data_IF_694707167808
#
_entry.id   IF_694707167808
#
_cell.length_a   1.000
_cell.length_b   1.000
_cell.length_c   1.000
_cell.angle_alpha   90.00
_cell.angle_beta   90.00
_cell.angle_gamma   90.00
#
_symmetry.space_group_name_H-M   'P 1'
#
loop_
_entity.id
_entity.type
_entity.pdbx_description
1 polymer ?
#
# COMPACT_ATOMS: atom_id res chain seq x y z
N UNK A 1 12.19 7.88 -15.76
CA UNK A 1 11.92 7.86 -16.57
C UNK A 1 10.48 6.68 -16.46
N UNK A 2 9.30 7.16 -15.68
CA UNK A 2 8.11 6.74 -15.28
C UNK A 2 7.45 7.37 -16.09
N UNK A 3 6.99 7.95 -17.30
CA UNK A 3 6.24 8.48 -17.90
C UNK A 3 4.83 7.82 -18.07
N UNK A 4 3.81 8.60 -17.82
CA UNK A 4 2.54 8.08 -18.79
C UNK A 4 1.88 7.06 -18.09
N UNK A 5 0.67 6.88 -17.05
CA UNK A 5 -0.51 6.27 -16.88
C UNK A 5 -1.77 7.56 -17.24
N UNK A 6 -2.11 8.01 -18.41
CA UNK A 6 -3.13 8.67 -18.17
C UNK A 6 -4.34 7.58 -18.07
N UNK A 7 -5.02 6.97 -17.55
CA UNK A 7 -6.33 6.34 -17.73
C UNK A 7 -7.43 7.73 -17.91
N UNK A 8 -7.59 7.78 -19.27
CA UNK A 8 -8.71 8.38 -19.52
C UNK A 8 -10.67 7.67 -19.34
N UNK A 9 -10.65 7.87 -18.35
CA UNK A 9 -12.39 6.73 -18.04
C UNK A 9 -13.00 7.67 -19.27
N UNK A 10 -13.66 7.59 -20.16
CA UNK A 10 -14.75 8.23 -20.85
C UNK A 10 -15.99 7.49 -20.19
N UNK A 11 -16.90 8.21 -19.47
CA UNK A 11 -18.23 8.37 -18.81
C UNK A 11 -18.91 8.93 -19.92
N UNK A 12 -19.72 8.53 -21.01
CA UNK A 12 -20.40 9.23 -22.12
C UNK A 12 -21.28 8.53 -22.84
N UNK A 13 -22.12 7.62 -22.46
CA UNK A 13 -23.27 7.24 -23.66
C UNK A 13 -24.07 8.99 -24.33
N UNK A 14 -23.69 8.94 -25.26
CA UNK A 14 -24.45 9.78 -26.32
C UNK A 14 -24.11 9.19 -28.05
N UNK A 15 -25.34 8.84 -28.23
CA UNK A 15 -25.60 8.65 -29.75
C UNK A 15 -25.36 9.73 -30.59
N UNK A 16 -24.08 9.79 -31.57
CA UNK A 16 -24.25 10.96 -32.55
C UNK A 16 -24.03 10.30 -33.93
N UNK A 17 -24.48 9.82 -34.82
CA UNK A 17 -24.71 9.47 -36.42
C UNK A 17 -24.27 11.21 -36.85
N UNK A 18 -22.96 11.02 -37.33
CA UNK A 18 -23.19 12.06 -38.92
C UNK A 18 -21.76 11.79 -39.25
N UNK A 19 -21.14 12.08 -40.46
CA UNK A 19 -20.09 11.74 -41.37
C UNK A 19 -18.60 12.55 -41.12
N UNK A 20 -17.94 11.05 -41.44
CA UNK A 20 -16.82 10.96 -41.46
C UNK A 20 -16.26 10.01 -42.08
N UNK A 21 -15.96 9.61 -43.12
CA UNK A 21 -16.13 7.65 -43.75
C UNK A 21 -14.65 6.91 -43.45
N UNK A 22 -14.84 6.49 -42.18
CA UNK A 22 -13.90 5.51 -42.01
C UNK A 22 -14.45 3.88 -41.46
N UNK A 23 -14.53 2.92 -42.06
CA UNK A 23 -15.34 1.97 -42.04
C UNK A 23 -14.55 1.34 -40.91
N UNK A 24 -14.27 1.24 -39.45
CA UNK A 24 -13.37 0.17 -39.16
C UNK A 24 -13.27 -1.56 -39.46
N UNK A 25 -12.68 -1.96 -39.95
CA UNK A 25 -12.28 -3.55 -40.29
C UNK A 25 -12.91 -4.46 -39.27
N UNK A 26 -13.89 -5.25 -39.48
CA UNK A 26 -13.74 -6.37 -38.99
C UNK A 26 -13.09 -7.10 -37.10
N UNK A 27 -13.79 -6.85 -36.34
CA UNK A 27 -14.15 -7.57 -35.26
C UNK A 27 -13.20 -8.81 -35.60
N UNK A 28 -11.77 -8.96 -34.64
CA UNK A 28 -10.83 -10.12 -35.05
C UNK A 28 -9.52 -9.48 -34.84
N UNK A 29 -9.18 -8.75 -33.88
CA UNK A 29 -7.32 -8.14 -33.87
C UNK A 29 -7.69 -7.71 -32.47
N UNK A 30 -7.22 -8.46 -31.36
CA UNK A 30 -6.65 -8.65 -30.24
C UNK A 30 -6.84 -9.76 -29.27
N UNK A 31 -5.72 -10.41 -30.38
CA UNK A 31 -5.06 -11.57 -29.44
C UNK A 31 -3.57 -11.90 -29.50
N UNK A 32 -3.28 -11.71 -28.42
CA UNK A 32 -1.63 -11.60 -27.90
C UNK A 32 -0.73 -10.60 -28.40
N UNK A 33 -0.93 -9.79 -27.60
CA UNK A 33 0.51 -9.66 -26.78
C UNK A 33 -0.05 -9.15 -25.53
N UNK A 34 1.38 -9.02 -24.37
CA UNK A 34 1.71 -8.34 -23.56
C UNK A 34 0.10 -8.83 -22.42
N UNK A 35 0.57 -9.88 -21.37
CA UNK A 35 -0.37 -10.18 -19.76
C UNK A 35 -0.32 -8.83 -19.13
N UNK A 36 -0.85 -8.00 -19.43
CA UNK A 36 -1.68 -6.99 -18.41
C UNK A 36 -3.10 -7.68 -17.81
N UNK A 37 -2.82 -8.46 -16.95
CA UNK A 37 -4.41 -8.62 -16.37
C UNK A 37 -4.89 -7.62 -15.95
N UNK A 38 -6.21 -7.05 -16.22
CA UNK A 38 -6.91 -6.22 -15.89
C UNK A 38 -7.00 -6.82 -13.96
N UNK A 39 -7.89 -5.60 -13.32
CA UNK A 39 -8.12 -6.07 -11.66
C UNK A 39 -8.64 -7.41 -11.65
N UNK A 40 -8.46 -8.41 -11.55
CA UNK A 40 -9.34 -9.32 -11.36
C UNK A 40 -11.14 -9.19 -10.42
N UNK A 41 -10.58 -8.33 -9.54
CA UNK A 41 -11.86 -7.90 -8.35
C UNK A 41 -12.07 -6.85 -8.11
N UNK A 42 -13.44 -6.17 -8.53
CA UNK A 42 -13.67 -4.72 -8.18
C UNK A 42 -12.80 -4.14 -6.89
N UNK A 43 -12.29 -5.04 -5.98
CA UNK A 43 -11.58 -5.25 -4.07
C UNK A 43 -10.42 -4.41 -5.17
N UNK A 44 -9.91 -5.02 -6.13
CA UNK A 44 -8.62 -4.17 -6.28
C UNK A 44 -8.32 -3.03 -7.03
N UNK A 45 -9.63 -2.28 -7.97
CA UNK A 45 -9.67 -1.56 -8.72
C UNK A 45 -9.71 -0.27 -7.20
N UNK A 46 -10.38 -0.78 -6.43
CA UNK A 46 -11.46 0.23 -5.72
C UNK A 46 -9.44 0.80 -4.84
N UNK A 47 -9.24 0.09 -4.59
CA UNK A 47 -7.24 -0.31 -4.13
C UNK A 47 -6.48 0.58 -4.51
N UNK A 48 -6.62 0.51 -6.29
CA UNK A 48 -5.48 1.40 -6.72
C UNK A 48 -5.74 2.41 -6.90
N UNK A 49 -6.89 2.53 -6.75
CA UNK A 49 -8.14 4.29 -6.90
C UNK A 49 -7.40 4.85 -5.48
N UNK A 50 -8.11 4.25 -4.46
CA UNK A 50 -7.75 4.79 -2.77
C UNK A 50 -5.79 5.08 -2.94
N UNK A 51 -5.06 3.97 -3.01
CA UNK A 51 -3.85 4.22 -3.08
C UNK A 51 -3.41 5.41 -3.77
N UNK A 52 -3.52 5.44 -5.17
CA UNK A 52 -3.68 6.31 -5.66
C UNK A 52 -4.08 8.29 -5.31
N UNK A 53 -5.37 8.27 -4.93
CA UNK A 53 -5.52 9.20 -4.42
C UNK A 53 -5.04 9.51 -3.15
N UNK A 54 -4.63 8.92 -2.27
CA UNK A 54 -3.79 9.41 -0.96
C UNK A 54 -2.87 9.79 -1.32
N UNK A 55 -1.59 9.13 -2.25
CA UNK A 55 -0.80 9.53 -3.06
C UNK A 55 -0.71 11.13 -3.12
N UNK A 56 -1.66 11.36 -4.69
CA UNK A 56 -2.29 12.60 -4.75
C UNK A 56 -2.20 13.60 -4.06
N UNK A 57 -3.04 13.17 -2.75
CA UNK A 57 -3.79 14.00 -2.12
C UNK A 57 -2.04 14.77 -1.20
N UNK A 58 -1.25 13.43 -0.88
CA UNK A 58 -0.25 14.19 0.03
C UNK A 58 0.51 14.91 -0.52
N UNK A 59 1.17 14.24 -2.21
CA UNK A 59 2.11 15.49 -2.75
C UNK A 59 1.65 16.35 -3.32
N UNK A 60 0.32 16.75 -3.04
CA UNK A 60 -0.53 18.10 -3.49
C UNK A 60 -0.10 18.70 -2.43
N UNK A 61 -0.69 18.62 -1.06
CA UNK A 61 -0.45 18.78 0.11
C UNK A 61 1.12 19.71 0.61
N UNK A 62 1.58 18.60 -0.02
CA UNK A 62 3.82 18.48 0.11
C UNK A 62 3.78 19.81 -0.86
N UNK A 63 3.57 20.04 -2.41
CA UNK A 63 3.44 21.18 -3.18
C UNK A 63 3.22 21.80 -2.54
N UNK A 64 2.08 22.35 -2.50
CA UNK A 64 1.61 23.69 -1.43
C UNK A 64 1.94 24.20 -0.04
N UNK A 65 2.70 23.01 1.04
CA UNK A 65 3.71 23.63 1.60
C UNK A 65 4.94 24.60 1.21
N UNK A 66 5.17 23.90 0.39
CA UNK A 66 6.37 24.39 -0.63
C UNK A 66 6.60 25.36 -1.43
N UNK A 67 5.34 25.67 -1.75
CA UNK A 67 4.43 27.10 -2.22
C UNK A 67 4.38 28.12 -1.55
N UNK A 68 3.85 27.49 -0.40
CA UNK A 68 4.10 28.91 0.91
C UNK A 68 4.95 29.28 1.29
N UNK A 69 5.85 28.28 1.39
CA UNK A 69 7.18 28.91 1.90
C UNK A 69 7.84 29.60 0.73
N UNK A 70 7.68 29.44 -0.58
CA UNK A 70 8.24 30.03 -1.65
C UNK A 70 7.80 31.78 -1.57
N UNK A 71 6.40 32.02 -1.48
CA UNK A 71 5.70 32.88 -1.50
C UNK A 71 6.32 33.80 -0.29
N UNK A 72 6.59 33.59 0.85
CA UNK A 72 7.02 34.16 2.31
C UNK A 72 8.26 34.61 1.68
N UNK A 73 9.49 33.55 1.42
CA UNK A 73 10.92 33.61 1.08
C UNK A 73 11.12 35.04 0.45
N UNK A 74 10.07 35.29 -0.65
CA UNK A 74 10.54 37.06 -1.76
C UNK A 74 10.71 37.99 -0.58
N UNK A 75 9.57 37.88 0.31
CA UNK A 75 8.98 38.77 1.06
C UNK A 75 10.09 38.85 2.44
N UNK A 76 10.85 37.76 2.62
CA UNK A 76 12.00 37.37 4.21
C UNK A 76 12.88 38.12 3.28
N UNK A 77 13.53 38.02 2.29
CA UNK A 77 14.93 37.75 1.37
C UNK A 77 14.85 39.00 1.07
N UNK A 78 13.69 40.23 0.82
CA UNK A 78 13.24 41.66 0.20
C UNK A 78 13.96 42.49 1.57
N UNK A 79 12.84 41.87 2.54
CA UNK A 79 12.92 42.50 3.78
C UNK A 79 14.21 42.51 4.86
N UNK A 80 14.82 41.17 4.92
CA UNK A 80 16.35 41.29 5.25
C UNK A 80 17.27 41.84 4.29
N UNK A 81 16.92 42.17 3.32
CA UNK A 81 17.60 42.88 2.46
C UNK A 81 17.95 44.45 2.49
N UNK A 82 16.92 44.66 2.77
CA UNK A 82 16.57 46.20 3.03
C UNK A 82 17.08 46.59 4.67
N UNK A 83 16.51 45.71 5.64
CA UNK A 83 16.97 46.14 6.52
C UNK A 83 18.45 46.19 6.70
N UNK A 84 19.97 44.74 6.44
CA UNK A 84 20.60 44.61 6.13
C UNK A 84 21.45 46.01 5.74
N UNK A 85 20.92 46.80 4.74
CA UNK A 85 21.04 47.89 3.75
C UNK A 85 21.05 49.52 4.84
N UNK A 86 19.57 49.83 5.55
CA UNK A 86 19.54 50.20 6.53
C UNK A 86 20.56 50.24 7.90
N UNK A 87 20.85 48.88 8.23
CA UNK A 87 22.06 48.66 9.18
C UNK A 87 23.29 49.60 8.88
N UNK A 88 23.93 48.98 7.50
CA UNK A 88 24.61 50.23 7.49
C UNK A 88 25.01 51.82 7.26
N UNK A 89 23.60 51.77 6.96
CA UNK A 89 23.46 53.92 7.03
C UNK A 89 23.18 54.20 8.08
N UNK A 90 22.95 53.75 9.68
CA UNK A 90 22.74 53.81 10.71
C UNK A 90 23.50 54.87 11.40
N UNK A 91 23.43 56.24 11.43
CA UNK A 91 24.45 57.08 11.91
C UNK A 91 24.72 56.56 13.95
N UNK A 92 23.26 56.01 14.56
CA UNK A 92 22.98 56.00 15.80
C UNK A 92 23.61 54.55 16.04
N UNK A 93 24.46 54.46 16.63
CA UNK A 93 24.85 52.82 17.31
C UNK A 93 23.66 52.19 18.11
N UNK A 94 23.01 52.98 18.83
CA UNK A 94 22.03 51.83 19.75
C UNK A 94 20.69 51.45 18.93
N UNK A 95 20.92 52.24 17.61
CA UNK A 95 19.49 51.67 16.89
C UNK A 95 20.22 51.03 15.65
N UNK A 96 21.45 51.11 15.53
CA UNK A 96 22.14 49.80 14.48
C UNK A 96 22.03 48.44 15.63
N UNK A 97 22.36 48.23 16.95
CA UNK A 97 22.69 47.45 17.80
C UNK A 97 20.80 46.64 18.03
N UNK A 98 19.74 47.84 17.49
CA UNK A 98 18.37 46.92 17.98
C UNK A 98 18.01 47.01 16.94
N UNK A 99 18.54 47.54 15.38
CA UNK A 99 17.96 46.69 14.57
C UNK A 99 18.69 45.20 14.03
N UNK A 100 19.92 45.44 14.14
CA UNK A 100 20.57 44.41 13.82
C UNK A 100 19.60 43.22 15.02
N UNK A 101 19.71 43.28 16.01
CA UNK A 101 18.62 42.13 16.90
C UNK A 101 17.43 41.59 16.62
N UNK A 102 16.42 42.77 15.67
CA UNK A 102 15.11 42.48 15.18
C UNK A 102 15.49 41.57 13.99
N UNK A 103 16.34 42.03 13.13
CA UNK A 103 16.77 41.16 11.98
C UNK A 103 17.05 39.48 12.15
N UNK A 104 17.84 39.45 13.46
CA UNK A 104 18.25 38.32 14.03
C UNK A 104 17.21 37.60 14.16
N UNK A 105 16.51 38.20 15.45
CA UNK A 105 15.19 37.60 15.24
C UNK A 105 13.98 36.65 14.44
N UNK A 106 13.80 37.93 13.67
CA UNK A 106 13.42 37.50 12.38
C UNK A 106 14.05 36.34 11.34
N UNK A 107 15.13 36.34 10.97
CA UNK A 107 15.92 35.17 10.19
C UNK A 107 16.03 33.81 11.38
N UNK A 108 15.79 33.51 12.62
CA UNK A 108 15.95 32.52 13.34
C UNK A 108 14.73 32.17 13.27
N UNK A 109 13.15 33.04 13.54
CA UNK A 109 11.99 32.74 13.46
C UNK A 109 11.77 32.09 11.71
N UNK A 110 12.68 32.31 11.05
CA UNK A 110 11.83 31.81 9.51
C UNK A 110 12.92 30.52 9.20
N UNK A 111 14.37 30.67 9.73
CA UNK A 111 14.80 29.42 9.96
C UNK A 111 13.86 28.17 10.43
N UNK A 112 13.79 28.34 11.53
CA UNK A 112 12.54 27.75 12.18
C UNK A 112 11.67 27.13 11.63
N UNK A 113 10.53 27.62 10.86
CA UNK A 113 9.65 28.09 10.25
C UNK A 113 10.07 26.75 9.01
N UNK A 114 10.93 27.55 8.55
CA UNK A 114 11.58 26.26 7.63
C UNK A 114 11.83 24.86 7.84
N UNK A 115 12.35 24.59 9.06
CA UNK A 115 13.29 23.22 9.65
C UNK A 115 11.75 22.68 10.05
N UNK A 116 10.64 23.27 10.70
CA UNK A 116 9.25 22.69 10.63
C UNK A 116 8.76 22.09 9.69
N UNK A 117 8.49 23.01 8.78
CA UNK A 117 8.25 22.59 6.61
C UNK A 117 8.67 21.40 6.80
N UNK A 118 10.39 21.10 6.60
CA UNK A 118 10.85 20.32 6.50
C UNK A 118 10.49 19.03 7.01
N UNK A 119 10.37 19.14 8.20
CA UNK A 119 10.17 18.09 9.31
C UNK A 119 8.77 17.38 8.75
N UNK A 120 7.89 18.09 9.08
CA UNK A 120 6.53 17.95 8.27
C UNK A 120 6.50 16.92 6.86
N UNK A 121 7.19 17.36 6.36
CA UNK A 121 7.15 17.04 4.50
C UNK A 121 8.12 15.38 5.21
N UNK A 122 9.18 15.62 5.45
CA UNK A 122 9.54 13.90 5.56
C UNK A 122 8.94 12.91 6.58
N UNK A 123 8.07 13.62 7.30
CA UNK A 123 6.89 13.08 8.31
C UNK A 123 6.61 12.28 7.27
N UNK A 124 5.35 12.87 6.26
CA UNK A 124 4.63 12.23 5.55
C UNK A 124 4.78 11.87 4.55
N UNK A 125 6.08 11.90 4.10
CA UNK A 125 7.02 10.81 2.48
C UNK A 125 7.24 9.73 3.62
N UNK A 126 7.66 9.22 4.47
CA UNK A 126 8.41 8.49 5.08
C UNK A 126 6.74 7.53 5.83
N UNK A 127 6.00 8.20 6.24
CA UNK A 127 4.70 8.07 6.54
C UNK A 127 3.84 7.11 4.84
N UNK A 128 4.07 7.82 3.71
CA UNK A 128 3.91 7.58 2.76
C UNK A 128 4.42 6.29 1.97
N UNK A 129 5.59 6.38 2.34
CA UNK A 129 6.13 4.73 2.04
C UNK A 129 6.08 3.88 2.58
N UNK A 130 6.13 4.07 3.94
CA UNK A 130 5.50 2.58 5.12
C UNK A 130 4.44 2.14 4.34
N UNK A 131 3.03 3.08 4.78
CA UNK A 131 1.81 2.44 4.25
C UNK A 131 1.75 1.72 3.27
N UNK A 132 2.57 2.39 1.57
CA UNK A 132 2.38 1.84 0.41
C UNK A 132 3.12 0.52 0.80
N UNK A 133 4.38 0.87 1.03
CA UNK A 133 5.41 -0.77 0.88
C UNK A 133 4.35 -2.04 1.40
N UNK A 134 3.91 -1.11 2.80
CA UNK A 134 3.13 -2.74 3.58
C UNK A 134 2.14 -3.24 2.86
N UNK A 135 1.00 -2.46 2.12
CA UNK A 135 0.16 -3.20 1.54
C UNK A 135 0.59 -3.69 0.04
N UNK A 136 1.41 -3.43 -0.46
CA UNK A 136 1.94 -4.03 -1.82
C UNK A 136 2.56 -5.33 -0.96
N UNK A 137 3.53 -5.40 -0.17
CA UNK A 137 4.00 -6.48 0.19
C UNK A 137 2.32 -7.86 0.66
N UNK A 138 1.57 -7.23 2.00
CA UNK A 138 0.18 -7.83 1.81
C UNK A 138 -0.23 -8.61 0.74
N UNK A 139 -0.54 -7.91 -0.40
CA UNK A 139 -1.09 -8.08 -1.36
C UNK A 139 -0.02 -9.48 -2.47
N UNK A 140 1.04 -8.71 -2.18
CA UNK A 140 2.08 -10.15 -2.82
C UNK A 140 1.96 -11.75 -2.24
N UNK A 141 2.17 -11.46 -0.94
CA UNK A 141 1.46 -12.48 0.04
C UNK A 141 0.21 -13.09 -0.23
N UNK A 142 -0.85 -12.35 -0.42
CA UNK A 142 -2.31 -13.16 -0.39
C UNK A 142 -1.99 -13.81 -1.40
N UNK A 143 -1.41 -13.32 -2.77
CA UNK A 143 -1.56 -13.57 -4.57
C UNK A 143 -0.65 -15.00 -4.06
N UNK A 144 0.54 -14.71 -3.30
CA UNK A 144 1.48 -16.23 -3.41
C UNK A 144 0.87 -17.22 -2.83
N UNK A 145 0.06 -17.04 -1.51
CA UNK A 145 -0.86 -18.03 -0.90
C UNK A 145 -1.55 -18.53 -1.69
N UNK A 146 -2.84 -18.18 -2.40
CA UNK A 146 -3.71 -18.41 -3.01
C UNK A 146 -3.10 -19.47 -4.61
N UNK A 147 -1.89 -18.78 -5.20
CA UNK A 147 -1.07 -20.21 -6.02
C UNK A 147 -0.78 -20.91 -5.14
N UNK A 148 -0.12 -20.78 -4.09
CA UNK A 148 0.25 -22.16 -3.21
C UNK A 148 -0.79 -23.36 -2.94
N UNK A 149 -1.79 -22.66 -2.11
CA UNK A 149 -2.86 -23.10 -2.58
C UNK A 149 -3.15 -24.04 -3.29
N UNK A 150 -3.54 -23.45 -4.75
CA UNK A 150 -3.47 -24.12 -6.22
C UNK A 150 -2.80 -24.96 -6.09
N UNK A 151 -1.10 -24.97 -6.24
CA UNK A 151 -0.46 -26.26 -6.45
C UNK A 151 -0.96 -27.32 -5.36
N UNK A 152 -0.90 -26.90 -4.14
CA UNK A 152 -1.30 -28.06 -2.99
C UNK A 152 -2.56 -28.49 -3.45
N UNK A 153 -3.33 -28.17 -4.48
CA UNK A 153 -4.68 -28.65 -5.02
C UNK A 153 -4.21 -29.86 -6.13
N UNK A 154 -4.01 -29.62 -6.85
CA UNK A 154 -3.04 -29.89 -8.09
C UNK A 154 -2.17 -31.47 -7.75
N UNK A 155 -1.36 -31.84 -6.64
CA UNK A 155 -0.76 -32.76 -6.46
C UNK A 155 -2.14 -33.78 -6.56
N UNK A 156 -2.88 -34.15 -6.55
CA UNK A 156 -4.05 -34.73 -6.77
C UNK A 156 -4.31 -35.46 -5.19
N UNK A 157 -5.21 -36.83 -5.57
CA UNK A 157 -5.02 -37.94 -4.48
C UNK A 157 -3.74 -38.59 -4.15
N UNK A 158 -4.37 -38.83 -2.85
CA UNK A 158 -2.91 -39.90 -3.08
C UNK A 158 -3.37 -41.61 -3.58
N UNK A 159 -2.62 -41.43 -4.21
CA UNK A 159 -2.24 -42.83 -4.78
C UNK A 159 -1.94 -43.92 -3.98
N UNK A 160 -2.03 -45.07 -4.43
CA UNK A 160 -2.14 -46.51 -3.60
C UNK A 160 -0.42 -47.27 -4.30
N UNK A 161 -0.19 -47.16 -5.28
CA UNK A 161 1.52 -47.52 -5.52
C UNK A 161 2.56 -47.09 -4.53
N UNK A 162 3.57 -47.52 -4.13
CA UNK A 162 4.41 -47.27 -3.47
C UNK A 162 5.24 -46.21 -4.44
N UNK A 163 5.58 -46.62 -4.94
CA UNK A 163 6.62 -45.16 -5.70
C UNK A 163 6.06 -44.00 -5.87
N UNK A 164 4.73 -44.04 -6.24
CA UNK A 164 4.18 -42.68 -6.48
C UNK A 164 3.91 -42.21 -4.80
N UNK A 165 3.38 -42.84 -4.23
CA UNK A 165 3.08 -42.31 -2.92
C UNK A 165 4.68 -41.71 -1.95
N UNK A 166 5.78 -42.88 -2.04
CA UNK A 166 6.95 -41.60 -2.29
C UNK A 166 7.47 -40.35 -2.58
N UNK A 167 7.32 -40.52 -4.13
CA UNK A 167 7.02 -39.30 -4.48
C UNK A 167 6.63 -37.96 -3.88
N UNK A 168 4.96 -38.78 -3.79
CA UNK A 168 4.48 -37.67 -3.47
C UNK A 168 4.63 -37.06 -2.13
N UNK A 169 5.71 -37.71 -1.20
CA UNK A 169 5.55 -37.93 0.02
C UNK A 169 7.08 -36.71 -0.24
N UNK A 170 8.16 -37.01 -0.91
CA UNK A 170 9.09 -35.79 -0.80
C UNK A 170 8.79 -34.33 -2.08
N UNK A 171 7.74 -34.36 -2.70
CA UNK A 171 6.73 -33.22 -3.38
C UNK A 171 6.23 -32.77 -2.52
N UNK A 172 5.98 -33.44 -1.13
CA UNK A 172 5.32 -32.11 -0.03
C UNK A 172 6.22 -31.96 0.94
N UNK A 173 7.04 -32.88 0.68
CA UNK A 173 8.45 -32.01 1.63
C UNK A 173 9.35 -30.62 1.01
N UNK A 174 8.68 -30.90 -0.41
CA UNK A 174 9.54 -29.62 -0.91
C UNK A 174 8.72 -28.97 -0.88
N UNK A 175 6.97 -28.51 -1.09
CA UNK A 175 6.38 -27.56 -0.64
C UNK A 175 6.52 -27.10 0.76
N UNK A 176 6.42 -28.09 1.91
CA UNK A 176 6.20 -27.51 3.62
C UNK A 176 7.70 -26.56 3.72
N UNK A 177 8.99 -26.77 2.89
CA UNK A 177 10.44 -25.84 2.93
C UNK A 177 10.16 -24.68 2.67
N UNK A 178 8.83 -24.86 0.86
CA UNK A 178 8.93 -22.96 1.13
C UNK A 178 7.70 -22.29 1.55
N UNK A 179 6.97 -23.02 2.12
CA UNK A 179 6.43 -22.97 3.59
C UNK A 179 6.98 -21.92 4.78
N UNK A 180 8.00 -22.73 4.89
CA UNK A 180 8.97 -22.45 6.29
C UNK A 180 9.43 -21.13 5.92
N UNK A 181 10.31 -21.22 5.20
CA UNK A 181 11.18 -20.19 4.51
C UNK A 181 10.65 -18.89 3.92
N UNK A 182 9.16 -18.83 3.59
CA UNK A 182 7.95 -17.72 3.56
C UNK A 182 7.26 -17.31 4.82
N UNK A 183 7.21 -17.95 6.15
CA UNK A 183 6.65 -17.65 7.18
C UNK A 183 7.45 -16.67 7.77
N UNK A 184 8.63 -16.36 7.80
CA UNK A 184 9.31 -14.61 8.71
C UNK A 184 8.70 -13.91 7.78
N UNK A 185 8.64 -13.61 6.53
CA UNK A 185 7.91 -13.04 5.74
C UNK A 185 6.57 -12.44 6.01
N UNK A 186 5.68 -13.47 5.86
CA UNK A 186 4.53 -13.59 6.32
C UNK A 186 3.66 -12.99 7.98
N UNK A 187 4.96 -13.39 8.60
CA UNK A 187 5.08 -12.93 10.23
C UNK A 187 5.00 -11.00 10.01
N UNK A 188 6.05 -11.14 9.54
CA UNK A 188 6.75 -9.41 9.49
C UNK A 188 5.57 -8.61 8.68
N UNK A 189 5.25 -9.00 7.85
CA UNK A 189 3.78 -8.27 6.87
C UNK A 189 2.63 -7.93 7.61
N UNK A 190 2.06 -9.13 8.72
CA UNK A 190 1.09 -9.19 9.77
C UNK A 190 1.35 -8.40 10.72
N UNK A 191 2.22 -8.83 11.48
CA UNK A 191 3.49 -7.31 12.54
C UNK A 191 3.17 -6.44 12.00
N UNK A 192 3.82 -6.10 10.88
CA UNK A 192 3.79 -4.55 10.55
C UNK A 192 2.40 -4.07 10.34
N UNK A 193 1.60 -4.92 9.77
CA UNK A 193 -0.03 -4.28 9.64
C UNK A 193 -0.59 -4.07 10.51
N UNK A 194 -0.51 -5.07 11.89
CA UNK A 194 -0.93 -4.40 13.11
C UNK A 194 -0.52 -3.20 13.94
N UNK A 195 0.67 -3.35 14.08
CA UNK A 195 1.63 -1.88 14.51
C UNK A 195 0.65 -0.54 13.74
N UNK A 196 0.44 -0.53 12.27
CA UNK A 196 0.27 0.49 11.81
C UNK A 196 -1.14 0.63 12.55
N UNK A 197 -2.06 -0.43 12.61
CA UNK A 197 -3.52 -0.33 12.94
C UNK A 197 -3.53 0.14 13.89
N UNK A 198 -2.58 0.12 15.28
CA UNK A 198 -2.07 -0.02 16.57
C UNK A 198 -1.76 1.46 17.19
N UNK A 199 -1.49 1.95 16.14
CA UNK A 199 -0.54 3.58 16.26
C UNK A 199 -1.82 4.44 15.52
N UNK A 200 -2.70 3.93 14.93
CA UNK A 200 -4.08 4.71 14.66
C UNK A 200 -4.48 5.74 16.32
N UNK A 201 -4.71 6.51 16.62
CA UNK A 201 -5.45 7.09 17.09
C UNK A 201 -6.34 6.84 17.87
N UNK A 202 -6.85 6.38 19.03
CA UNK A 202 -7.75 5.86 19.81
C UNK A 202 -9.02 6.83 19.42
N UNK A 203 -10.63 6.26 19.32
CA UNK A 203 -11.22 7.09 18.33
C UNK A 203 -12.20 7.98 19.85
N UNK A 204 -11.65 9.27 20.09
CA UNK A 204 -12.52 10.54 21.01
C UNK A 204 -13.87 10.07 20.60
N UNK A 205 -14.22 9.02 21.20
CA UNK A 205 -15.99 8.83 21.23
C UNK A 205 -16.69 9.85 22.41
N UNK A 206 -16.09 10.99 22.45
CA UNK A 206 -16.69 12.17 23.29
C UNK A 206 -16.21 12.97 22.46
N UNK A 207 -17.08 13.40 21.22
CA UNK A 207 -17.50 14.35 20.94
C UNK A 207 -18.84 15.12 20.29
N UNK A 208 -19.84 14.56 21.22
CA UNK A 208 -20.82 15.27 21.06
C UNK A 208 -20.92 16.47 22.13
N UNK A 209 -21.66 17.47 21.03
CA UNK A 209 -21.53 19.07 21.90
C UNK A 209 -20.13 19.95 21.00
N UNK A 210 -20.63 20.67 19.97
CA UNK A 210 -20.49 21.83 19.52
C UNK A 210 -19.73 22.78 18.78
N UNK A 211 -20.11 23.16 17.07
CA UNK A 211 -19.56 24.25 16.49
C UNK A 211 -19.71 23.68 15.32
N UNK A 212 -21.19 23.78 14.90
CA UNK A 212 -21.94 25.17 13.78
C UNK A 212 -21.45 25.20 12.10
N UNK A 213 -21.83 24.84 11.24
CA UNK A 213 -21.74 25.45 10.53
C UNK A 213 -21.09 26.55 9.44
N UNK A 214 -19.90 25.73 9.26
CA UNK A 214 -19.26 27.05 7.85
C UNK A 214 -19.52 26.15 6.46
N UNK A 215 -20.12 26.66 5.71
CA UNK A 215 -20.82 26.74 4.35
C UNK A 215 -19.54 26.15 3.62
N UNK A 216 -19.35 25.13 2.47
CA UNK A 216 -19.01 25.27 1.45
C UNK A 216 -17.90 24.68 0.49
N UNK A 217 -18.68 23.80 -0.55
CA UNK A 217 -18.09 23.09 -1.52
C UNK A 217 -17.55 21.99 -1.42
N UNK A 218 -17.66 21.00 -0.60
CA UNK A 218 -16.93 19.65 -0.82
C UNK A 218 -17.83 18.78 -1.98
N UNK A 219 -17.25 19.85 -2.88
CA UNK A 219 -17.03 19.01 -4.52
C UNK A 219 -16.36 17.47 -4.71
N UNK A 220 -17.23 16.69 -3.89
CA UNK A 220 -16.95 15.37 -4.08
C UNK A 220 -15.18 14.52 -4.02
N UNK A 221 -14.61 15.39 -3.18
CA UNK A 221 -13.60 14.85 -2.63
C UNK A 221 -13.52 14.47 -1.12
N UNK A 222 -13.50 12.94 -0.67
CA UNK A 222 -13.40 12.46 0.70
C UNK A 222 -12.37 14.00 1.20
N UNK A 223 -12.54 13.77 2.36
CA UNK A 223 -11.56 14.72 3.96
C UNK A 223 -10.85 13.90 3.78
N UNK A 224 -8.93 14.04 3.87
CA UNK A 224 -8.23 13.79 3.93
C UNK A 224 -7.90 12.88 4.91
N UNK A 225 -8.36 13.03 6.34
CA UNK A 225 -8.74 12.08 7.23
C UNK A 225 -9.99 11.09 7.02
N UNK A 226 -10.76 11.32 6.06
CA UNK A 226 -12.07 9.92 5.74
C UNK A 226 -11.28 9.34 4.84
N UNK A 227 -9.96 9.89 3.91
CA UNK A 227 -9.65 9.07 3.21
C UNK A 227 -8.19 8.17 4.12
N UNK A 228 -7.82 8.82 4.98
CA UNK A 228 -6.74 8.21 6.46
C UNK A 228 -7.78 6.98 6.78
N UNK A 229 -8.85 7.19 7.09
CA UNK A 229 -9.71 6.08 7.96
C UNK A 229 -9.95 5.13 6.81
N UNK A 230 -9.62 5.22 5.48
CA UNK A 230 -10.48 4.09 4.51
C UNK A 230 -8.63 3.02 4.14
N UNK A 231 -7.71 4.16 4.49
CA UNK A 231 -6.76 3.15 3.90
C UNK A 231 -6.35 2.24 5.03
N UNK A 232 -6.58 2.93 6.49
CA UNK A 232 -6.37 1.77 7.85
C UNK A 232 -7.45 0.95 7.49
N UNK A 233 -8.94 1.06 7.35
CA UNK A 233 -9.86 -0.06 7.27
C UNK A 233 -9.27 -0.74 5.96
N UNK A 234 -8.69 -0.69 4.53
CA UNK A 234 -8.00 -1.42 3.73
C UNK A 234 -6.98 -2.19 4.48
N UNK A 235 -6.01 -1.81 5.17
CA UNK A 235 -4.93 -2.16 5.58
C UNK A 235 -5.25 -3.43 6.31
N UNK A 236 -6.16 -3.36 7.26
CA UNK A 236 -6.91 -4.31 8.02
C UNK A 236 -7.78 -5.61 7.31
N UNK A 237 -8.26 -4.87 6.13
CA UNK A 237 -8.76 -6.50 5.08
C UNK A 237 -7.76 -7.04 5.33
N UNK A 238 -6.75 -6.49 4.59
CA UNK A 238 -6.11 -7.38 3.85
C UNK A 238 -4.82 -7.90 4.99
N UNK A 239 -4.51 -7.49 6.34
CA UNK A 239 -3.97 -8.39 6.98
C UNK A 239 -4.74 -9.22 7.30
N UNK A 240 -6.51 -9.14 7.86
CA UNK A 240 -7.23 -10.37 8.03
C UNK A 240 -7.11 -11.68 6.76
N UNK A 241 -6.97 -11.41 5.80
CA UNK A 241 -7.38 -11.96 4.57
C UNK A 241 -5.94 -12.16 4.02
N UNK A 242 -4.69 -12.08 4.62
CA UNK A 242 -3.99 -12.61 4.36
C UNK A 242 -3.52 -13.78 5.66
N UNK A 243 -3.91 -13.36 7.00
CA UNK A 243 -3.99 -13.92 7.98
C UNK A 243 -4.72 -15.55 7.74
N UNK A 244 -6.11 -14.91 7.55
CA UNK A 244 -7.02 -16.28 7.00
C UNK A 244 -6.43 -17.14 6.07
N UNK A 245 -5.88 -17.04 4.94
CA UNK A 245 -5.68 -17.97 3.57
C UNK A 245 -4.11 -18.42 3.86
N UNK A 246 -3.50 -17.60 4.86
CA UNK A 246 -2.29 -18.29 5.10
C UNK A 246 -2.50 -19.77 6.33
N UNK A 247 -3.46 -19.32 7.24
CA UNK A 247 -3.70 -20.28 7.97
C UNK A 247 -4.33 -21.33 7.01
N UNK A 248 -5.31 -21.48 6.96
CA UNK A 248 -5.59 -22.51 5.93
C UNK A 248 -4.90 -23.10 5.08
N UNK A 249 -3.60 -22.21 4.24
CA UNK A 249 -2.86 -23.32 3.34
C UNK A 249 -2.13 -24.07 4.71
N UNK A 250 -1.37 -23.59 5.98
CA UNK A 250 -0.84 -24.64 6.58
C UNK A 250 -1.59 -25.48 7.26
N UNK A 251 -2.89 -25.52 7.37
CA UNK A 251 -3.77 -26.67 7.96
C UNK A 251 -4.16 -27.28 6.92
N UNK A 252 -4.33 -27.08 5.37
CA UNK A 252 -4.28 -28.02 4.57
C UNK A 252 -3.19 -28.54 4.08
N UNK A 253 -1.82 -27.77 4.23
CA UNK A 253 -0.56 -29.15 4.10
C UNK A 253 -0.40 -29.65 5.23
N UNK A 254 -1.15 -29.64 6.33
CA UNK A 254 -1.08 -30.76 7.33
C UNK A 254 -1.96 -31.69 7.26
N UNK A 255 -3.09 -31.41 6.99
CA UNK A 255 -3.90 -32.02 6.69
C UNK A 255 -3.79 -33.39 5.33
N UNK A 256 -3.20 -32.76 4.48
CA UNK A 256 -2.63 -33.46 3.37
C UNK A 256 -0.94 -34.76 3.76
N UNK A 257 -0.41 -34.12 4.97
CA UNK A 257 0.72 -34.70 5.26
C UNK A 257 0.11 -36.15 6.03
N UNK A 258 -0.57 -35.86 6.96
CA UNK A 258 -1.68 -36.68 7.65
C UNK A 258 -2.39 -37.59 6.54
N UNK A 259 -2.89 -37.54 5.39
CA UNK A 259 -3.70 -38.34 4.48
C UNK A 259 -1.97 -39.55 3.91
N UNK A 260 -0.66 -38.64 3.55
CA UNK A 260 -0.05 -39.66 3.22
C UNK A 260 0.73 -40.45 3.94
N UNK A 261 0.80 -39.74 5.66
CA UNK A 261 1.17 -40.67 6.40
C UNK A 261 0.36 -41.89 6.80
N UNK A 262 -0.69 -41.75 6.77
CA UNK A 262 -2.09 -42.95 6.56
C UNK A 262 -2.31 -43.90 6.24
N UNK A 263 -2.19 -43.39 4.54
CA UNK A 263 -1.50 -44.17 3.02
C UNK A 263 -0.87 -45.42 3.60
N UNK A 264 0.57 -44.78 3.99
CA UNK A 264 1.92 -44.91 3.82
C UNK A 264 1.36 -46.20 5.27
N UNK A 265 1.06 -46.42 6.13
CA UNK A 265 1.03 -46.96 7.27
C UNK A 265 0.08 -48.14 7.16
N UNK A 266 -0.47 -47.91 6.15
CA UNK A 266 -1.75 -49.18 5.10
C UNK A 266 -0.98 -50.18 4.79
N UNK A 267 -0.53 -49.72 3.70
CA UNK A 267 0.39 -50.05 2.53
C UNK A 267 1.37 -51.41 3.37
N UNK A 268 2.01 -50.36 4.42
CA UNK A 268 3.11 -51.30 5.36
C UNK A 268 2.40 -52.82 5.83
N UNK A 269 1.50 -52.30 6.35
CA UNK A 269 0.60 -53.38 7.12
C UNK A 269 0.02 -54.52 6.32
N UNK A 270 -0.45 -53.82 5.08
CA UNK A 270 -0.97 -55.16 3.47
C UNK A 270 -0.45 -55.85 3.71
N UNK A 271 1.07 -55.16 3.01
CA UNK A 271 2.82 -55.99 2.96
C UNK A 271 3.26 -57.08 3.89
N UNK A 272 2.82 -56.52 5.22
CA UNK A 272 3.62 -57.75 6.46
C UNK A 272 2.18 -58.72 6.33
N UNK A 273 1.08 -58.68 6.58
CA UNK A 273 -0.15 -59.47 6.22
C UNK A 273 0.53 -60.52 5.26
N UNK A 274 0.51 -60.05 3.78
CA UNK A 274 0.45 -60.54 2.63
C UNK A 274 2.09 -61.92 2.80
N UNK A 275 3.11 -61.33 3.35
CA UNK A 275 4.08 -62.24 3.77
C UNK A 275 3.73 -63.20 4.77
N UNK A 276 2.99 -62.87 5.65
CA UNK A 276 3.04 -63.72 6.66
C UNK A 276 1.57 -65.14 6.11
N UNK A 277 1.00 -64.85 5.40
CA UNK A 277 0.17 -65.59 4.69
C UNK A 277 0.41 -66.81 3.79
N UNK A 278 2.07 -66.38 3.67
CA UNK A 278 2.68 -67.53 2.69
C UNK A 278 3.92 -67.65 3.53
#
# INVERSE_FOLDING_TARGET
MLLGYLITVDYGGRKYSSASGYTWPGRRCWRRRSRFELPRRWEDARFVYLSYTLIAELRYFEEDLQSEIETHHDVYASLNGTGRKLLSSLASQDDAVMLQRRLDEMNQRWHHLKAKSMAIRNRLESNTEHWNALLLSLRELIEWVIRKDTELTGLGPVCGDIAALQKQQDDHRGFRRQLEDKRPIVENSLLSGRQYIANEPPLSDTSDSEGRDLDGDSRGYRSAEEQARELTRSIRREVNKLSEQWNALIERSDAWKRKLDDTASVSTTNYHFYFRLL
#
